data_IF_368774953042
#
_entry.id   IF_368774953042
#
_cell.length_a   1.000
_cell.length_b   1.000
_cell.length_c   1.000
_cell.angle_alpha   90.00
_cell.angle_beta   90.00
_cell.angle_gamma   90.00
#
_symmetry.space_group_name_H-M   'P 1'
#
loop_
_entity.id
_entity.type
_entity.pdbx_description
1 polymer ?
#
# COMPACT_ATOMS: atom_id res chain seq x y z
N UNK A 1 5.04 6.29 0.90
CA UNK A 1 4.11 7.32 0.73
C UNK A 1 3.29 7.32 -0.41
N UNK A 2 3.36 7.39 -1.21
CA UNK A 2 2.34 7.31 -3.00
C UNK A 2 1.85 6.21 -2.91
N UNK A 3 2.53 5.22 -2.87
CA UNK A 3 1.83 4.28 -3.27
C UNK A 3 1.01 3.77 -2.34
N UNK A 4 1.04 4.03 -0.81
CA UNK A 4 0.28 3.68 -0.10
C UNK A 4 -0.88 4.76 -0.71
N UNK A 5 -0.96 5.66 -0.37
CA UNK A 5 -1.89 6.71 -0.50
C UNK A 5 -2.77 6.09 -1.84
N UNK A 6 -1.78 5.98 -3.20
CA UNK A 6 -2.90 6.06 -4.79
C UNK A 6 -3.34 4.80 -4.38
N UNK A 7 -2.60 4.06 -4.29
CA UNK A 7 -3.17 2.61 -4.74
C UNK A 7 -3.85 1.98 -3.89
N UNK A 8 -3.68 2.16 -2.27
CA UNK A 8 -3.90 1.43 -0.94
C UNK A 8 -5.19 2.14 -0.19
N UNK A 9 -5.07 3.48 -0.30
CA UNK A 9 -6.53 4.67 -0.19
C UNK A 9 -7.13 4.76 -0.96
N UNK A 10 -6.80 5.66 -2.18
CA UNK A 10 -7.80 6.12 -3.03
C UNK A 10 -7.90 5.14 -3.85
N UNK A 11 -7.50 4.16 -4.32
CA UNK A 11 -7.90 3.39 -5.41
C UNK A 11 -9.14 1.73 -4.76
N UNK A 12 -9.30 1.39 -4.07
CA UNK A 12 -10.55 0.78 -3.00
C UNK A 12 -11.85 1.75 -2.91
N UNK A 13 -11.72 2.83 -2.40
CA UNK A 13 -12.78 3.99 -2.83
C UNK A 13 -12.92 4.12 -3.98
N UNK A 14 -12.18 4.27 -4.82
CA UNK A 14 -12.65 4.53 -6.30
C UNK A 14 -13.77 3.40 -6.77
N UNK A 15 -12.69 2.09 -6.56
CA UNK A 15 -13.59 1.07 -7.25
C UNK A 15 -14.26 0.04 -6.32
N UNK A 16 -14.42 0.45 -5.41
CA UNK A 16 -15.72 -0.04 -4.36
C UNK A 16 -16.72 0.43 -3.61
N UNK A 17 -16.55 2.12 -3.72
CA UNK A 17 -16.79 3.19 -2.76
C UNK A 17 -18.47 3.38 -3.27
N UNK A 18 -19.31 3.67 -2.88
CA UNK A 18 -20.82 4.76 -3.84
C UNK A 18 -19.71 6.08 -4.22
N UNK A 19 -20.80 6.41 -4.98
CA UNK A 19 -20.91 7.51 -5.27
C UNK A 19 -20.79 8.78 -4.35
N UNK A 20 -20.78 9.07 -3.33
CA UNK A 20 -21.23 9.90 -2.41
C UNK A 20 -19.95 9.99 -1.85
N UNK A 21 -19.26 8.31 -1.42
CA UNK A 21 -17.94 8.03 -1.03
C UNK A 21 -17.20 8.55 -1.90
N UNK A 22 -17.20 8.12 -2.80
CA UNK A 22 -16.17 9.01 -3.88
C UNK A 22 -16.25 10.62 -4.17
N UNK A 23 -17.31 10.56 -4.15
CA UNK A 23 -16.96 12.81 -4.15
C UNK A 23 -17.03 13.26 -3.23
N UNK A 24 -17.04 12.66 -1.77
CA UNK A 24 -16.45 12.94 -0.44
C UNK A 24 -14.84 13.05 -0.17
N UNK A 25 -14.38 11.83 -0.75
CA UNK A 25 -13.25 11.81 0.01
C UNK A 25 -12.08 11.77 -1.53
N UNK A 26 -12.32 11.46 -2.31
CA UNK A 26 -11.36 11.34 -3.84
C UNK A 26 -10.76 12.84 -4.25
N UNK A 27 -11.72 13.58 -4.22
CA UNK A 27 -11.11 15.41 -4.66
C UNK A 27 -10.28 15.71 -3.69
N UNK A 28 -10.47 15.45 -2.38
CA UNK A 28 -8.99 16.06 -1.18
C UNK A 28 -7.92 15.37 -1.62
N UNK A 29 -8.45 14.07 -1.60
CA UNK A 29 -7.29 13.13 -2.18
C UNK A 29 -6.16 13.03 -2.95
N UNK A 30 -7.13 13.18 -4.03
CA UNK A 30 -6.39 12.93 -5.41
C UNK A 30 -5.58 14.60 -5.63
N UNK A 31 -6.14 15.46 -5.24
CA UNK A 31 -5.05 16.95 -5.47
C UNK A 31 -3.94 17.11 -4.57
N UNK A 32 -3.59 16.17 -3.43
CA UNK A 32 -2.90 16.19 -2.44
C UNK A 32 -2.93 16.96 -1.34
N UNK A 33 -4.44 17.32 -1.44
CA UNK A 33 -4.50 18.55 -0.34
C UNK A 33 -5.02 17.75 1.26
N UNK A 34 -5.32 16.45 1.00
CA UNK A 34 -5.37 15.16 2.51
C UNK A 34 -4.63 14.09 1.78
N UNK A 35 -4.20 13.45 2.66
CA UNK A 35 -3.82 12.14 2.48
C UNK A 35 -3.69 10.71 3.07
N UNK A 36 -3.92 9.71 2.45
CA UNK A 36 -4.35 8.18 2.94
C UNK A 36 -3.55 7.55 3.12
N UNK A 37 -4.44 6.42 4.06
CA UNK A 37 -3.46 5.40 4.62
C UNK A 37 -4.67 4.33 4.27
N UNK A 38 -3.70 2.98 4.45
CA UNK A 38 -4.34 1.63 4.44
C UNK A 38 -4.19 0.65 5.78
N UNK A 39 -4.91 0.44 6.49
CA UNK A 39 -4.99 -0.22 7.86
C UNK A 39 -5.64 -1.81 7.69
N UNK A 40 -4.72 -2.49 6.96
CA UNK A 40 -4.58 -4.30 7.60
C UNK A 40 -3.89 -4.78 8.69
N UNK A 41 -2.96 -4.79 8.36
CA UNK A 41 -1.95 -5.30 9.12
C UNK A 41 -1.81 -5.30 11.07
N UNK A 42 -2.67 -6.20 11.22
CA UNK A 42 -1.99 -6.34 13.11
C UNK A 42 -0.89 -7.01 13.74
N UNK A 43 -0.86 -6.61 15.25
CA UNK A 43 0.55 -7.55 15.72
C UNK A 43 0.47 -8.95 15.06
N UNK A 44 -0.46 -9.38 15.40
CA UNK A 44 -1.05 -11.11 15.63
C UNK A 44 -1.39 -11.60 13.58
N UNK A 45 -1.66 -10.62 12.96
CA UNK A 45 -2.17 -10.89 11.53
C UNK A 45 -1.76 -9.57 10.55
N UNK A 46 -0.17 -10.49 10.19
CA UNK A 46 0.84 -9.84 9.01
C UNK A 46 0.73 -10.36 8.21
N UNK A 47 1.26 -12.20 7.71
CA UNK A 47 1.44 -12.84 6.27
C UNK A 47 -0.35 -13.57 6.69
N UNK A 48 -0.85 -13.90 7.60
CA UNK A 48 -1.95 -14.56 7.63
C UNK A 48 -2.86 -13.21 8.09
N UNK A 49 -3.51 -12.36 6.74
CA UNK A 49 -4.52 -11.15 7.20
C UNK A 49 -5.58 -11.32 7.21
N UNK A 50 -6.12 -13.46 7.23
CA UNK A 50 -7.61 -13.62 7.68
C UNK A 50 -7.61 -13.61 9.31
N UNK A 51 -6.33 -13.79 9.66
CA UNK A 51 -6.24 -13.54 11.18
C UNK A 51 -6.72 -12.66 12.34
N UNK A 52 -7.34 -11.39 11.35
CA UNK A 52 -7.74 -10.06 12.35
C UNK A 52 -8.60 -10.10 13.47
N UNK A 53 -8.07 -9.37 14.74
CA UNK A 53 -8.46 -9.52 15.63
C UNK A 53 -9.90 -8.17 16.16
N UNK A 54 -8.99 -7.16 14.97
CA UNK A 54 -9.60 -5.46 15.23
C UNK A 54 -11.28 -6.05 14.82
N UNK A 55 -11.96 -5.78 15.58
CA UNK A 55 -14.03 -5.93 15.12
C UNK A 55 -14.65 -4.90 14.88
N UNK A 56 -15.93 -5.12 14.24
CA UNK A 56 -16.10 -3.94 13.89
C UNK A 56 -17.97 -3.96 14.37
N UNK A 57 -18.55 -3.67 15.40
CA UNK A 57 -19.98 -4.20 15.96
C UNK A 57 -20.91 -3.09 15.69
N UNK A 58 -22.27 -3.33 14.94
CA UNK A 58 -22.93 -2.60 14.33
C UNK A 58 -23.84 -2.07 15.96
N UNK A 59 -23.82 -0.92 15.88
CA UNK A 59 -24.54 -0.07 16.94
C UNK A 59 -25.42 0.75 16.50
N UNK A 60 -26.81 0.73 15.98
CA UNK A 60 -27.77 1.25 15.19
C UNK A 60 -27.41 1.98 13.65
N UNK A 61 -27.31 3.35 13.60
CA UNK A 61 -26.62 3.64 12.49
C UNK A 61 -24.88 3.59 11.97
N UNK A 62 -24.26 3.51 12.70
CA UNK A 62 -22.94 3.14 13.19
C UNK A 62 -22.34 1.75 13.54
N UNK A 63 -20.62 1.83 13.41
CA UNK A 63 -20.42 0.78 13.62
C UNK A 63 -19.11 1.08 14.84
N UNK A 64 -19.34 0.44 15.96
CA UNK A 64 -18.02 0.44 17.02
C UNK A 64 -16.54 -0.33 16.71
N UNK A 65 -15.71 0.02 16.19
CA UNK A 65 -14.35 -0.39 16.19
C UNK A 65 -13.68 -0.56 17.50
N UNK A 66 -12.99 -1.94 17.43
CA UNK A 66 -12.27 -1.71 18.84
C UNK A 66 -11.34 -2.69 18.33
N UNK A 67 -9.77 -2.13 18.29
CA UNK A 67 -8.23 -3.11 18.14
C UNK A 67 -7.31 -2.04 17.46
N UNK A 68 -6.59 -2.71 17.14
CA UNK A 68 -5.24 -2.00 16.90
C UNK A 68 -4.62 -2.69 15.37
N UNK A 69 -3.77 -1.67 14.35
CA UNK A 69 -3.22 -1.44 13.16
C UNK A 69 -2.13 -1.47 13.48
N UNK A 70 -1.23 -2.42 12.62
CA UNK A 70 0.76 -1.89 13.00
C UNK A 70 1.39 -1.79 11.59
N UNK A 71 2.49 -0.73 11.91
CA UNK A 71 3.09 -0.33 10.87
C UNK A 71 2.44 -0.38 9.51
N UNK A 72 1.61 0.82 10.14
CA UNK A 72 0.87 1.69 8.70
C UNK A 72 1.33 3.04 8.28
N UNK A 73 2.31 2.55 7.24
CA UNK A 73 2.31 3.80 6.39
C UNK A 73 1.25 5.31 6.30
N UNK A 74 1.60 6.31 6.61
CA UNK A 74 1.50 7.75 6.16
C UNK A 74 0.19 8.29 7.75
N UNK A 75 0.52 7.15 8.67
CA UNK A 75 -0.72 6.83 9.96
C UNK A 75 -0.30 8.57 10.59
N UNK A 76 0.24 9.11 10.79
CA UNK A 76 0.60 10.35 11.36
C UNK A 76 0.36 11.52 10.79
N UNK A 77 0.08 11.51 8.98
CA UNK A 77 0.02 12.31 8.58
C UNK A 77 -1.65 12.25 7.48
N UNK A 78 -1.95 11.16 7.77
CA UNK A 78 -3.21 11.03 6.89
C UNK A 78 -4.15 11.48 7.54
N UNK A 79 -5.48 12.08 6.66
CA UNK A 79 -6.57 12.15 6.80
C UNK A 79 -7.89 11.15 6.99
N UNK A 80 -7.61 10.23 5.94
CA UNK A 80 -8.26 9.13 5.69
C UNK A 80 -8.38 7.89 5.14
N UNK A 81 -8.44 6.72 6.18
CA UNK A 81 -7.91 5.56 6.69
C UNK A 81 -9.23 4.48 5.74
N UNK A 82 -8.45 3.74 4.86
CA UNK A 82 -8.67 2.52 4.52
C UNK A 82 -8.51 1.64 5.78
N UNK A 83 -9.69 0.70 6.85
CA UNK A 83 -9.28 0.35 7.60
C UNK A 83 -10.10 -1.17 7.40
N UNK A 84 -9.68 -2.48 7.80
CA UNK A 84 -10.35 -3.59 7.75
C UNK A 84 -10.52 -4.08 9.00
N UNK A 85 -11.99 -4.71 9.32
CA UNK A 85 -12.22 -4.94 11.00
C UNK A 85 -13.13 -6.06 10.73
N UNK A 86 -13.17 -7.06 11.35
CA UNK A 86 -14.26 -8.23 11.63
C UNK A 86 -15.66 -7.95 12.51
N UNK A 87 -16.20 -8.25 11.07
CA UNK A 87 -17.57 -8.19 11.42
C UNK A 87 -18.75 -9.45 12.01
N UNK A 88 -17.87 -10.36 11.73
CA UNK A 88 -18.69 -11.71 12.08
C UNK A 88 -17.52 -12.77 12.48
N UNK A 89 -17.12 -12.85 13.33
CA UNK A 89 -15.66 -13.88 13.19
C UNK A 89 -16.73 -15.63 13.02
N UNK A 90 -17.75 -15.92 12.87
CA UNK A 90 -17.88 -17.26 12.26
C UNK A 90 -18.10 -17.33 10.98
N UNK A 91 -18.01 -16.61 10.05
CA UNK A 91 -17.77 -16.55 8.86
C UNK A 91 -16.34 -16.41 8.15
N UNK A 92 -15.20 -16.15 9.16
CA UNK A 92 -14.00 -16.58 8.66
C UNK A 92 -13.33 -15.17 8.18
N UNK A 93 -12.85 -15.12 6.77
CA UNK A 93 -12.13 -14.32 5.93
C UNK A 93 -13.53 -13.55 5.30
N UNK A 94 -14.69 -14.19 5.30
CA UNK A 94 -16.19 -13.50 4.85
C UNK A 94 -16.79 -12.56 5.94
N UNK A 95 -16.14 -12.81 7.32
CA UNK A 95 -16.56 -11.77 8.14
C UNK A 95 -15.72 -10.73 8.34
N UNK A 96 -14.67 -10.49 7.23
CA UNK A 96 -13.91 -9.09 7.38
C UNK A 96 -14.50 -7.96 6.48
N UNK A 97 -14.47 -6.90 6.97
CA UNK A 97 -15.26 -5.67 6.60
C UNK A 97 -14.15 -4.49 6.09
N UNK A 98 -14.74 -3.38 5.18
CA UNK A 98 -13.86 -2.45 4.60
C UNK A 98 -14.85 -1.12 5.23
N UNK A 99 -13.53 -0.69 5.91
CA UNK A 99 -14.06 0.83 6.84
C UNK A 99 -13.45 2.51 5.96
N UNK A 100 -13.93 3.08 5.65
CA UNK A 100 -13.34 4.77 5.77
C UNK A 100 -13.37 5.34 6.85
N UNK A 101 -12.03 5.66 7.35
CA UNK A 101 -12.05 6.34 8.81
C UNK A 101 -11.82 7.61 8.77
N UNK A 102 -12.12 8.38 9.38
CA UNK A 102 -11.15 9.58 9.54
C UNK A 102 -10.50 10.21 10.93
N UNK A 103 -9.40 10.86 10.61
CA UNK A 103 -8.47 11.47 11.79
C UNK A 103 -9.60 11.71 13.09
N UNK A 104 -10.79 12.14 12.72
CA UNK A 104 -11.07 13.06 13.64
C UNK A 104 -12.27 12.31 14.14
N UNK A 105 -12.68 10.73 13.78
CA UNK A 105 -13.62 10.21 14.76
C UNK A 105 -13.29 9.83 16.15
N UNK A 106 -14.28 9.84 16.88
CA UNK A 106 -14.18 9.71 18.38
C UNK A 106 -13.96 8.70 18.78
N UNK A 107 -12.65 8.35 19.51
CA UNK A 107 -12.14 6.72 19.62
C UNK A 107 -11.29 6.42 18.86
N UNK A 108 -11.15 7.00 17.90
CA UNK A 108 -9.27 6.67 16.94
C UNK A 108 -8.68 7.68 17.23
N UNK A 109 -7.26 6.70 17.91
CA UNK A 109 -6.15 7.40 17.65
C UNK A 109 -4.98 6.84 16.78
N UNK A 110 -4.27 8.03 16.91
CA UNK A 110 -1.98 7.41 16.30
C UNK A 110 -1.40 6.84 17.32
N UNK A 111 -1.11 5.86 17.12
CA UNK A 111 0.12 5.42 17.84
C UNK A 111 1.43 5.69 18.29
N UNK A 112 2.24 4.40 18.49
CA UNK A 112 3.70 5.01 18.39
C UNK A 112 4.18 4.68 17.18
N UNK A 113 4.48 5.76 16.89
CA UNK A 113 5.85 6.25 15.74
C UNK A 113 7.14 4.97 15.44
N UNK A 114 7.07 4.50 14.25
CA UNK A 114 7.90 3.49 14.19
C UNK A 114 9.57 4.45 13.87
N UNK A 115 10.54 3.69 14.67
CA UNK A 115 11.88 3.88 14.19
C UNK A 115 12.62 2.88 13.32
N UNK A 116 12.58 3.62 12.09
CA UNK A 116 12.72 2.70 11.05
C UNK A 116 14.18 2.62 11.14
N UNK A 117 14.97 1.48 10.45
CA UNK A 117 16.13 1.15 9.86
C UNK A 117 16.74 2.25 9.04
N UNK A 118 15.78 2.24 7.78
CA UNK A 118 15.36 3.20 6.54
C UNK A 118 14.42 3.24 6.17
N UNK A 119 13.89 4.33 5.18
CA UNK A 119 12.88 5.22 4.29
C UNK A 119 12.32 5.86 5.51
N UNK A 120 13.35 6.74 6.31
CA UNK A 120 12.62 6.96 7.30
C UNK A 120 11.98 8.57 7.55
N UNK A 121 11.78 8.97 6.39
CA UNK A 121 11.21 10.16 5.83
C UNK A 121 9.85 9.71 5.68
N UNK A 122 9.09 8.51 5.45
CA UNK A 122 7.92 7.87 5.42
C UNK A 122 7.31 7.51 7.05
N UNK A 123 6.56 8.47 7.61
CA UNK A 123 5.59 7.87 8.79
C UNK A 123 5.17 6.40 8.69
N UNK A 124 5.29 5.84 9.73
CA UNK A 124 4.63 4.60 9.84
C UNK A 124 4.64 4.71 11.36
N UNK A 125 3.32 4.15 12.05
CA UNK A 125 2.78 4.04 13.31
C UNK A 125 1.62 3.54 13.21
N UNK A 126 1.16 3.21 14.54
CA UNK A 126 -0.25 2.33 15.22
C UNK A 126 -1.30 2.95 14.33
N UNK A 127 -2.42 2.50 14.73
CA UNK A 127 -3.81 3.21 14.31
C UNK A 127 -4.30 2.56 15.79
N UNK A 128 -4.77 3.19 16.67
CA UNK A 128 -5.57 2.58 17.87
C UNK A 128 -7.70 2.91 17.77
N UNK A 129 -8.19 2.04 17.93
CA UNK A 129 -9.65 2.28 18.35
C UNK A 129 -10.18 1.52 19.13
N UNK A 130 -10.51 2.45 19.77
CA UNK A 130 -10.87 2.43 21.45
C UNK A 130 -12.36 2.52 21.35
N UNK A 131 -13.52 2.16 21.33
CA UNK A 131 -14.81 2.77 20.65
C UNK A 131 -14.80 3.25 19.78
N UNK A 132 -14.52 3.48 18.38
CA UNK A 132 -14.32 4.50 17.63
C UNK A 132 -15.39 3.86 16.88
N UNK A 133 -16.44 5.63 16.78
CA UNK A 133 -17.84 5.35 15.98
C UNK A 133 -17.26 5.79 14.68
N UNK A 134 -18.03 5.26 13.82
CA UNK A 134 -17.76 5.00 12.53
C UNK A 134 -18.69 5.19 11.51
N UNK A 135 -19.44 5.67 11.21
CA UNK A 135 -20.75 5.92 10.66
C UNK A 135 -21.24 4.91 9.46
N UNK A 136 -22.34 4.20 9.33
CA UNK A 136 -22.77 3.35 8.90
C UNK A 136 -22.44 3.59 7.17
N UNK A 137 -22.93 4.95 6.70
CA UNK A 137 -22.23 5.38 5.19
C UNK A 137 -20.76 5.11 4.73
N UNK A 138 -20.02 5.32 5.91
CA UNK A 138 -18.36 4.93 5.92
C UNK A 138 -18.13 3.28 5.76
N UNK A 139 -19.02 2.62 5.66
CA UNK A 139 -18.87 0.90 5.36
C UNK A 139 -18.42 0.88 3.50
N UNK A 140 -17.02 0.79 3.33
CA UNK A 140 -16.69 0.39 2.04
C UNK A 140 -16.85 -0.75 1.32
N UNK A 141 -18.02 -0.70 0.12
CA UNK A 141 -18.28 -1.77 -0.19
C UNK A 141 -19.50 -2.59 0.24
N UNK A 142 -19.30 -3.56 0.49
CA UNK A 142 -20.36 -4.96 1.25
C UNK A 142 -19.94 -5.37 1.84
N UNK A 143 -20.80 -5.25 3.55
CA UNK A 143 -20.18 -6.20 4.45
C UNK A 143 -19.83 -7.25 4.07
N UNK A 144 -19.06 -8.08 5.26
CA UNK A 144 -18.18 -9.41 4.48
C UNK A 144 -17.58 -9.79 3.17
N UNK A 145 -17.16 -8.71 2.58
CA UNK A 145 -16.41 -8.38 1.36
C UNK A 145 -15.06 -7.79 1.78
N UNK A 146 -15.10 -6.99 2.69
CA UNK A 146 -13.49 -6.62 2.99
C UNK A 146 -12.33 -7.26 2.95
N UNK A 147 -12.21 -8.73 2.98
CA UNK A 147 -10.87 -9.47 2.35
C UNK A 147 -10.69 -9.58 1.11
N UNK A 148 -11.89 -9.61 0.33
CA UNK A 148 -11.84 -9.56 -1.44
C UNK A 148 -11.66 -7.96 -1.14
N UNK A 149 -11.97 -6.95 -1.03
CA UNK A 149 -11.09 -5.61 -1.11
C UNK A 149 -9.96 -5.45 -1.24
N UNK A 150 -9.36 -6.09 0.31
CA UNK A 150 -8.00 -6.02 0.63
C UNK A 150 -7.22 -6.78 -0.31
N UNK A 151 -7.61 -8.01 -1.00
CA UNK A 151 -6.32 -8.55 -1.42
C UNK A 151 -6.85 -7.77 -3.34
N UNK A 152 -7.58 -7.70 -3.61
CA UNK A 152 -7.94 -7.01 -5.09
C UNK A 152 -7.09 -5.46 -5.04
N UNK A 153 -7.12 -5.26 -3.69
CA UNK A 153 -6.10 -3.69 -3.70
C UNK A 153 -4.80 -4.34 -3.43
N UNK A 154 -4.21 -4.71 -2.98
CA UNK A 154 -2.59 -5.16 -2.66
C UNK A 154 -2.35 -6.16 -4.17
N UNK A 155 -3.29 -6.47 -5.14
CA UNK A 155 -2.80 -6.46 -6.35
C UNK A 155 -2.09 -5.42 -7.13
N UNK A 156 -3.10 -4.45 -7.13
CA UNK A 156 -2.48 -3.36 -7.44
C UNK A 156 -1.43 -2.69 -6.82
N UNK A 157 -1.14 -3.03 -5.52
CA UNK A 157 -0.05 -2.17 -5.05
C UNK A 157 1.17 -2.75 -5.17
N UNK A 158 0.82 -4.27 -5.48
CA UNK A 158 2.15 -5.44 -5.45
C UNK A 158 3.17 -4.80 -6.78
N UNK A 159 2.51 -4.41 -7.95
CA UNK A 159 2.80 -3.82 -9.26
C UNK A 159 3.25 -1.96 -8.77
N UNK A 160 2.69 -1.00 -8.04
CA UNK A 160 3.26 0.13 -7.77
C UNK A 160 4.81 0.31 -7.45
N UNK A 161 5.18 -0.76 -5.89
CA UNK A 161 5.72 -1.42 -5.08
C UNK A 161 7.21 -1.64 -6.44
N UNK A 162 6.90 -2.51 -6.99
CA UNK A 162 8.04 -3.20 -7.86
C UNK A 162 7.95 -1.94 -8.74
N UNK A 163 7.69 -1.43 -9.60
CA UNK A 163 7.45 0.28 -10.31
C UNK A 163 8.35 0.84 -9.68
N UNK A 164 8.36 0.64 -8.10
CA UNK A 164 8.90 1.90 -7.41
C UNK A 164 10.65 1.06 -7.31
N UNK A 165 10.45 -0.01 -7.40
CA UNK A 165 11.93 -0.65 -6.81
C UNK A 165 12.88 -0.48 -8.16
N UNK A 166 12.25 -0.96 -9.40
CA UNK A 166 12.67 -0.61 -10.67
C UNK A 166 13.10 0.85 -10.96
N UNK A 167 12.42 1.80 -10.41
CA UNK A 167 12.66 3.42 -11.02
C UNK A 167 13.88 3.76 -9.96
N UNK A 168 14.61 2.87 -8.35
CA UNK A 168 15.73 3.20 -7.82
C UNK A 168 16.82 2.09 -8.68
N UNK A 169 16.09 1.04 -8.81
CA UNK A 169 17.48 0.35 -9.54
C UNK A 169 18.10 1.12 -10.86
N UNK A 170 17.14 1.53 -11.79
CA UNK A 170 17.28 2.31 -12.95
C UNK A 170 18.42 3.81 -12.85
N UNK A 171 18.12 4.38 -11.67
CA UNK A 171 18.42 5.35 -11.75
C UNK A 171 19.74 5.21 -10.99
N UNK A 172 20.04 3.88 -10.36
CA UNK A 172 21.40 3.48 -9.78
C UNK A 172 22.26 3.34 -10.31
N UNK A 173 22.03 2.84 -12.02
CA UNK A 173 22.31 1.65 -12.91
C UNK A 173 23.08 3.26 -13.70
N UNK A 174 21.87 4.38 -13.99
CA UNK A 174 22.60 5.81 -14.41
C UNK A 174 23.69 6.18 -13.83
N UNK A 175 23.64 6.60 -12.71
CA UNK A 175 24.93 7.40 -11.72
C UNK A 175 25.60 6.58 -11.47
N UNK A 176 25.81 5.18 -11.59
CA UNK A 176 27.38 3.82 -11.99
C UNK A 176 27.75 4.27 -13.16
N UNK A 177 26.78 4.59 -13.95
CA UNK A 177 27.54 4.59 -15.77
C UNK A 177 28.21 5.95 -15.55
N UNK A 178 27.37 7.10 -15.28
CA UNK A 178 27.94 8.33 -15.20
C UNK A 178 29.34 8.52 -14.12
N UNK A 179 29.32 7.98 -13.09
CA UNK A 179 30.60 7.61 -12.70
C UNK A 179 31.31 7.07 -13.02
N UNK A 180 31.29 5.76 -13.77
CA UNK A 180 32.68 4.79 -14.26
C UNK A 180 33.29 5.16 -15.51
N UNK A 181 32.74 6.45 -16.23
CA UNK A 181 32.84 7.18 -17.37
C UNK A 181 34.04 8.41 -16.70
N UNK A 182 34.08 8.95 -15.65
CA UNK A 182 34.56 9.86 -15.11
C UNK A 182 36.10 9.65 -14.17
N UNK A 183 35.69 8.72 -13.51
CA UNK A 183 36.47 8.15 -12.18
C UNK A 183 37.70 7.02 -12.56
N UNK A 184 38.85 7.67 -12.47
CA UNK A 184 40.23 7.02 -13.02
C UNK A 184 40.87 6.56 -11.90
N UNK A 185 41.28 4.85 -12.42
CA UNK A 185 42.21 4.55 -11.15
C UNK A 185 43.34 3.44 -12.22
N UNK A 186 44.43 3.64 -11.89
CA UNK A 186 45.71 2.63 -12.80
C UNK A 186 45.76 3.35 -13.98
N UNK A 187 45.71 4.64 -13.88
CA UNK A 187 45.54 5.40 -15.43
C UNK A 187 44.66 4.83 -16.39
N UNK A 188 43.52 4.71 -15.59
CA UNK A 188 42.06 4.22 -16.90
C UNK A 188 40.87 4.54 -16.39
N UNK A 189 39.94 4.57 -17.25
CA UNK A 189 38.59 4.79 -16.29
C UNK A 189 37.99 3.60 -15.81
N UNK A 190 37.30 4.22 -15.00
CA UNK A 190 36.52 2.44 -14.26
C UNK A 190 35.65 1.99 -15.43
N UNK A 191 35.44 2.50 -16.17
CA UNK A 191 34.55 2.13 -17.73
C UNK A 191 34.99 0.99 -18.40
N UNK A 192 36.83 0.93 -18.09
CA UNK A 192 37.32 0.30 -19.24
C UNK A 192 37.84 -0.81 -18.42
N UNK A 193 37.52 -1.40 -17.28
CA UNK A 193 37.71 -2.61 -16.97
C UNK A 193 36.80 -3.51 -17.14
N UNK A 194 37.06 -4.61 -17.46
CA UNK A 194 36.24 -6.13 -17.86
C UNK A 194 35.41 -5.99 -17.14
N UNK A 195 35.50 -6.58 -15.51
CA UNK A 195 34.17 -6.98 -14.44
C UNK A 195 33.57 -5.56 -14.48
N UNK A 196 34.04 -4.29 -14.26
CA UNK A 196 33.04 -3.28 -14.49
C UNK A 196 31.71 -3.38 -15.46
N UNK A 197 32.76 -3.46 -16.58
CA UNK A 197 31.94 -3.81 -17.94
C UNK A 197 30.76 -4.86 -17.77
N UNK A 198 31.30 -5.81 -17.43
CA UNK A 198 30.34 -7.19 -17.13
C UNK A 198 28.99 -6.94 -15.97
N UNK A 199 29.74 -6.00 -15.28
CA UNK A 199 28.37 -5.71 -13.60
C UNK A 199 27.39 -4.67 -13.99
N UNK A 200 27.98 -3.65 -15.03
CA UNK A 200 26.94 -3.09 -15.57
C UNK A 200 25.97 -3.71 -16.65
N UNK A 201 26.67 -4.39 -17.65
CA UNK A 201 25.59 -5.32 -18.62
C UNK A 201 25.03 -6.38 -17.77
N UNK A 202 24.99 -6.88 -16.60
CA UNK A 202 24.06 -7.70 -15.68
C UNK A 202 23.24 -6.77 -15.29
N UNK A 203 23.56 -5.46 -14.51
CA UNK A 203 22.60 -4.25 -13.79
C UNK A 203 21.28 -4.35 -14.67
N UNK A 204 21.80 -3.62 -16.54
CA UNK A 204 20.94 -3.50 -16.82
C UNK A 204 20.38 -4.46 -17.59
N UNK A 205 20.09 -5.64 -17.88
CA UNK A 205 19.78 -7.18 -18.22
C UNK A 205 18.84 -7.12 -17.28
N UNK A 206 19.08 -6.88 -16.25
CA UNK A 206 17.90 -7.57 -14.91
C UNK A 206 16.90 -6.44 -14.75
N UNK A 207 17.58 -5.05 -15.30
CA UNK A 207 16.30 -3.97 -14.82
C UNK A 207 15.42 -4.28 -16.38
N UNK A 208 15.86 -4.45 -17.61
CA UNK A 208 15.49 -4.31 -18.70
C UNK A 208 13.95 -5.94 -18.87
N UNK A 209 14.30 -6.86 -17.84
CA UNK A 209 13.72 -7.86 -17.60
C UNK A 209 12.57 -7.61 -16.67
N UNK A 210 13.06 -6.76 -15.67
CA UNK A 210 12.16 -6.51 -14.52
C UNK A 210 11.15 -5.33 -14.68
N UNK A 211 11.72 -4.23 -16.19
CA UNK A 211 11.12 -3.57 -16.52
C UNK A 211 9.24 -4.18 -17.34
N UNK A 212 10.20 -5.24 -18.18
CA UNK A 212 9.00 -6.18 -18.72
C UNK A 212 7.84 -7.08 -17.88
N UNK A 213 8.53 -7.25 -16.89
CA UNK A 213 7.70 -7.66 -15.82
C UNK A 213 6.88 -7.27 -15.07
N UNK A 214 7.12 -5.80 -14.93
CA UNK A 214 6.61 -5.04 -14.91
C UNK A 214 5.57 -4.09 -15.34
N UNK A 215 6.00 -4.17 -16.42
CA UNK A 215 4.48 -3.91 -17.63
C UNK A 215 3.48 -4.59 -17.58
N UNK A 216 4.32 -5.72 -18.01
CA UNK A 216 2.92 -7.10 -18.14
C UNK A 216 1.99 -7.55 -17.34
N UNK A 217 2.22 -6.76 -15.62
CA UNK A 217 1.93 -7.31 -14.58
C UNK A 217 0.63 -5.57 -14.48
N UNK A 218 0.76 -4.76 -15.25
CA UNK A 218 0.27 -3.37 -15.27
C UNK A 218 -0.46 -3.74 -16.34
N UNK A 219 -0.20 -3.75 -17.19
CA UNK A 219 -1.23 -4.45 -18.60
C UNK A 219 -2.15 -5.25 -17.84
N UNK A 220 -1.70 -6.47 -17.71
CA UNK A 220 -2.93 -7.70 -16.68
C UNK A 220 -4.03 -6.87 -15.84
N UNK A 221 -4.01 -6.20 -14.98
CA UNK A 221 -4.61 -5.49 -14.51
C UNK A 221 -5.57 -4.35 -15.31
N UNK A 222 -5.32 -3.52 -15.73
CA UNK A 222 -5.85 -2.62 -16.99
C UNK A 222 -6.86 -3.33 -17.66
N UNK A 223 -6.77 -4.82 -18.26
CA UNK A 223 -7.40 -5.47 -19.10
C UNK A 223 -8.28 -6.44 -18.36
N UNK A 224 -7.87 -6.35 -16.98
CA UNK A 224 -8.78 -7.43 -15.96
C UNK A 224 -8.65 -9.11 -16.30
N UNK A 225 -6.80 -9.38 -16.38
CA UNK A 225 -6.57 -10.51 -16.78
C UNK A 225 -7.07 -11.72 -15.62
N UNK A 226 -7.42 -12.58 -15.46
CA UNK A 226 -7.57 -13.59 -14.33
C UNK A 226 -5.97 -13.61 -13.53
N UNK A 227 -5.39 -13.58 -14.36
CA UNK A 227 -3.82 -13.94 -13.89
C UNK A 227 -3.06 -12.66 -13.10
N UNK A 228 -3.90 -11.23 -13.07
CA UNK A 228 -2.88 -10.35 -12.66
C UNK A 228 -2.15 -10.88 -11.42
N UNK A 229 -3.11 -10.97 -10.12
CA UNK A 229 -2.19 -11.65 -8.96
C UNK A 229 -1.01 -12.62 -9.21
N UNK A 230 -1.09 -13.54 -9.94
CA UNK A 230 0.11 -14.44 -10.35
C UNK A 230 1.60 -12.89 -11.18
N UNK A 231 1.31 -12.42 -11.72
CA UNK A 231 1.72 -11.16 -12.44
C UNK A 231 2.56 -10.29 -11.65
N UNK A 232 1.56 -9.93 -10.66
CA UNK A 232 1.72 -8.74 -9.47
C UNK A 232 2.70 -9.43 -8.55
N UNK A 233 3.07 -10.96 -8.24
CA UNK A 233 3.77 -11.73 -7.34
C UNK A 233 4.95 -11.72 -8.16
N UNK A 234 5.30 -11.49 -8.96
CA UNK A 234 6.58 -12.20 -9.89
C UNK A 234 7.60 -11.20 -9.78
#
# INVERSE_FOLDING_TARGET
IVAAHTSLCCYPIYAYGTEEQKMKYLPALLSGRKLGAFGLTEPNAGSDASGQQTVAVLAGDHYVLNGTKCFITNATEADTFVVFAMTDRTKGNHGISAFIVEKGFKGFSIGKHEKKMGIRGSATSDLIFEDCIVPKENLLGQEGKGFKVSMGTLDGGRVGVAAQALGIGEGAIDEAIAYTKERMQFKKRLSQFQNTQFQLANMKTRADAAQLLVYRAAKAKDVGDPNCGFYSSM
#
